data_IF_911721915568
#
_entry.id   IF_911721915568
#
_cell.length_a   1.000
_cell.length_b   1.000
_cell.length_c   1.000
_cell.angle_alpha   90.00
_cell.angle_beta   90.00
_cell.angle_gamma   90.00
#
_symmetry.space_group_name_H-M   'P 1'
#
loop_
_entity.id
_entity.type
_entity.pdbx_description
1 polymer ?
#
# COMPACT_ATOMS: atom_id res chain seq x y z
N UNK A 1 -2.66 -26.42 8.99
CA UNK A 1 -3.69 -25.33 9.78
C UNK A 1 -4.98 -25.81 9.83
N UNK A 2 -5.71 -25.77 10.26
CA UNK A 2 -7.53 -25.90 10.32
C UNK A 2 -7.87 -25.03 9.80
N UNK A 3 -8.90 -25.43 9.63
CA UNK A 3 -9.95 -23.65 9.08
C UNK A 3 -10.11 -22.66 10.18
N UNK A 4 -10.46 -23.58 11.52
CA UNK A 4 -10.73 -22.82 12.71
C UNK A 4 -9.55 -21.86 13.26
N UNK A 5 -8.40 -22.60 12.99
CA UNK A 5 -7.07 -21.67 12.95
C UNK A 5 -7.00 -20.51 12.70
N UNK A 6 -6.98 -20.32 10.74
CA UNK A 6 -7.12 -19.41 9.99
C UNK A 6 -7.82 -18.25 10.15
N UNK A 7 -9.43 -18.95 10.81
CA UNK A 7 -10.49 -17.67 11.05
C UNK A 7 -10.03 -17.16 12.07
N UNK A 8 -9.12 -17.52 13.44
CA UNK A 8 -8.38 -16.76 14.42
C UNK A 8 -7.49 -15.88 13.90
N UNK A 9 -6.48 -16.10 13.20
CA UNK A 9 -5.64 -15.31 12.08
C UNK A 9 -6.26 -13.95 11.35
N UNK A 10 -7.84 -14.61 10.61
CA UNK A 10 -8.14 -13.58 10.06
C UNK A 10 -8.58 -12.11 11.05
N UNK A 11 -9.31 -12.99 11.49
CA UNK A 11 -10.35 -11.96 12.98
C UNK A 11 -8.94 -11.43 13.47
N UNK A 12 -7.86 -11.98 14.43
CA UNK A 12 -6.35 -11.25 14.89
C UNK A 12 -6.18 -10.10 14.17
N UNK A 13 -5.66 -10.09 13.02
CA UNK A 13 -5.53 -9.22 11.62
C UNK A 13 -6.46 -8.39 12.14
N UNK A 14 -7.80 -8.50 11.64
CA UNK A 14 -8.64 -7.54 11.39
C UNK A 14 -9.01 -6.42 12.24
N UNK A 15 -8.75 -6.98 13.25
CA UNK A 15 -8.96 -6.38 15.23
C UNK A 15 -7.47 -5.22 14.98
N UNK A 16 -6.33 -5.97 14.85
CA UNK A 16 -5.25 -5.37 14.93
C UNK A 16 -4.81 -4.18 13.73
N UNK A 17 -5.22 -4.38 12.82
CA UNK A 17 -4.88 -3.13 11.62
C UNK A 17 -5.07 -1.94 11.80
N UNK A 18 -3.86 -1.11 11.64
CA UNK A 18 -3.67 0.38 11.81
C UNK A 18 -3.45 0.85 10.39
N UNK A 19 -3.97 1.82 10.11
CA UNK A 19 -3.79 3.12 9.15
C UNK A 19 -2.32 3.41 9.53
N UNK A 20 -1.46 3.04 8.07
CA UNK A 20 0.01 3.29 8.01
C UNK A 20 0.25 4.71 6.87
N UNK A 21 0.88 5.49 6.66
CA UNK A 21 1.06 6.31 5.98
C UNK A 21 2.68 5.57 5.14
N UNK A 22 2.68 5.31 3.93
CA UNK A 22 3.35 5.13 3.27
C UNK A 22 3.93 6.23 2.10
N UNK A 23 5.31 6.74 2.26
CA UNK A 23 5.87 8.08 1.41
C UNK A 23 6.86 7.20 0.17
N UNK A 24 6.16 7.75 -1.15
CA UNK A 24 7.01 7.92 -2.28
C UNK A 24 7.17 8.71 -3.12
N UNK A 25 8.02 8.86 -3.21
CA UNK A 25 9.16 9.90 -4.49
C UNK A 25 7.71 10.28 -5.81
N UNK A 26 7.72 11.18 -6.32
CA UNK A 26 6.62 11.79 -6.80
C UNK A 26 7.04 11.17 -8.26
N UNK A 27 8.88 11.39 -8.66
CA UNK A 27 9.21 11.24 -9.88
C UNK A 27 9.27 9.32 -9.85
N UNK A 28 9.37 8.37 -8.92
CA UNK A 28 9.39 6.82 -8.82
C UNK A 28 8.19 6.56 -9.34
N UNK A 29 7.12 7.22 -8.78
CA UNK A 29 5.88 6.69 -9.37
C UNK A 29 5.64 7.17 -10.73
N UNK A 30 6.03 8.28 -11.40
CA UNK A 30 5.59 8.26 -12.67
C UNK A 30 6.78 7.35 -13.59
N UNK A 31 8.06 7.70 -13.05
CA UNK A 31 8.85 6.54 -13.50
C UNK A 31 7.83 4.99 -14.05
N UNK A 32 7.47 4.50 -13.24
CA UNK A 32 6.67 2.99 -12.82
C UNK A 32 5.48 3.53 -13.44
N UNK A 33 4.74 4.40 -14.04
CA UNK A 33 3.33 4.31 -14.56
C UNK A 33 2.27 4.29 -13.82
N UNK A 34 2.34 4.66 -12.98
CA UNK A 34 1.18 4.04 -11.33
C UNK A 34 0.47 5.57 -11.93
N UNK A 35 0.95 6.73 -11.74
CA UNK A 35 0.85 7.91 -11.49
C UNK A 35 -0.56 8.25 -12.70
N UNK A 36 -1.85 8.14 -12.06
CA UNK A 36 -2.74 8.74 -12.56
C UNK A 36 -3.24 9.78 -12.28
N UNK A 37 -3.40 10.72 -13.49
CA UNK A 37 -3.43 12.20 -12.40
C UNK A 37 -4.75 12.61 -12.20
N UNK A 38 -4.11 13.33 -10.76
CA UNK A 38 -4.60 12.91 -9.74
C UNK A 38 -5.00 14.97 -9.29
N UNK A 39 -5.80 15.31 -9.76
CA UNK A 39 -5.87 17.27 -9.60
C UNK A 39 -5.66 17.40 -8.09
N UNK A 40 -5.74 16.73 -7.18
CA UNK A 40 -5.73 17.20 -5.67
C UNK A 40 -4.04 17.14 -5.49
N UNK A 41 -3.62 16.43 -6.23
CA UNK A 41 -1.91 15.87 -5.63
C UNK A 41 -1.43 17.67 -6.52
N UNK A 42 -0.23 18.09 -5.65
CA UNK A 42 0.30 19.10 -5.54
C UNK A 42 1.57 18.70 -6.33
N UNK A 43 2.12 19.06 -7.83
CA UNK A 43 3.22 18.83 -8.29
C UNK A 43 4.61 19.08 -7.71
N UNK A 44 5.19 17.74 -7.66
CA UNK A 44 6.48 18.38 -6.83
C UNK A 44 6.71 18.21 -5.60
N UNK A 45 5.39 17.43 -4.82
CA UNK A 45 5.91 16.33 -3.77
C UNK A 45 5.65 15.24 -3.66
N UNK A 46 6.04 14.78 -2.54
CA UNK A 46 5.76 13.27 -2.95
C UNK A 46 4.49 12.81 -2.57
N UNK A 47 4.13 11.34 -2.83
CA UNK A 47 2.98 11.16 -2.37
C UNK A 47 2.76 9.97 -1.53
N UNK A 48 1.32 10.66 -0.70
CA UNK A 48 1.42 9.55 0.84
C UNK A 48 0.18 9.01 0.65
N UNK A 49 0.55 7.64 0.83
CA UNK A 49 -0.42 6.54 0.24
C UNK A 49 -1.14 6.07 2.05
N UNK A 50 -1.75 6.13 2.30
CA UNK A 50 -2.41 5.47 3.56
C UNK A 50 -2.85 4.22 3.14
N UNK A 51 -2.38 3.00 4.14
CA UNK A 51 -2.37 1.63 3.82
C UNK A 51 -2.51 0.82 5.28
N UNK A 52 -3.30 0.18 5.20
CA UNK A 52 -3.85 -0.51 6.64
C UNK A 52 -2.86 -1.88 6.29
N UNK A 53 -2.35 -1.90 7.75
CA UNK A 53 -1.44 -3.08 8.01
C UNK A 53 -1.06 -3.30 9.45
N UNK A 54 -0.34 -4.30 10.04
CA UNK A 54 0.69 -4.65 10.99
C UNK A 54 1.28 -3.82 11.56
N UNK A 55 2.07 -3.46 10.66
CA UNK A 55 3.16 -2.26 10.75
C UNK A 55 3.60 -2.11 9.66
N UNK A 56 4.69 -0.51 9.80
CA UNK A 56 5.30 0.41 9.10
C UNK A 56 5.82 -0.46 8.22
N UNK A 57 6.60 -1.63 8.19
CA UNK A 57 7.14 -2.61 6.99
C UNK A 57 6.31 -3.32 6.42
N UNK A 58 4.83 -3.59 7.12
CA UNK A 58 3.96 -4.56 6.07
C UNK A 58 3.61 -3.30 5.51
N UNK A 59 2.94 -2.32 5.94
CA UNK A 59 2.64 -1.36 4.73
C UNK A 59 3.08 -0.83 3.55
N UNK A 60 4.67 -0.75 3.51
CA UNK A 60 5.61 -0.74 2.41
C UNK A 60 5.63 -2.07 1.56
N UNK A 61 5.95 -3.02 1.91
CA UNK A 61 5.65 -3.91 1.37
C UNK A 61 4.20 -4.26 0.69
N UNK A 62 3.37 -4.23 1.07
CA UNK A 62 1.53 -3.48 0.70
C UNK A 62 1.67 -2.76 -0.69
N UNK A 63 2.69 -1.51 -0.62
CA UNK A 63 2.64 -0.42 -1.41
C UNK A 63 3.69 -1.09 -2.61
N UNK A 64 4.64 -1.54 -2.09
CA UNK A 64 5.53 -2.03 -3.23
C UNK A 64 4.72 -3.33 -4.55
N UNK A 65 4.02 -3.86 -3.13
CA UNK A 65 3.35 -5.02 -4.54
C UNK A 65 1.84 -4.67 -5.34
N UNK A 66 1.33 -3.51 -4.75
CA UNK A 66 0.47 -2.75 -5.81
C UNK A 66 1.32 -1.89 -6.34
N UNK A 67 2.13 -1.69 -6.80
CA UNK A 67 3.42 -0.91 -7.66
C UNK A 67 3.04 -1.51 -8.77
N UNK A 68 4.08 -3.30 -8.27
CA UNK A 68 4.06 -3.94 -9.01
C UNK A 68 3.39 -4.24 -10.05
N UNK A 69 1.99 -4.33 -9.30
CA UNK A 69 0.58 -4.56 -9.90
C UNK A 69 0.15 -4.11 -11.10
N UNK A 70 -0.01 -2.53 -10.27
CA UNK A 70 0.31 -1.86 -11.31
C UNK A 70 0.86 -1.59 -12.61
N UNK A 71 2.46 -2.01 -12.54
CA UNK A 71 3.05 -2.14 -13.80
C UNK A 71 2.74 -3.11 -14.45
N UNK A 72 2.24 -4.53 -14.21
CA UNK A 72 2.26 -5.18 -14.46
C UNK A 72 1.01 -5.10 -15.46
N UNK A 73 -0.30 -4.69 -15.34
CA UNK A 73 -1.55 -4.48 -15.57
C UNK A 73 -1.45 -3.15 -16.85
N UNK A 74 -0.08 -2.38 -16.47
CA UNK A 74 0.03 -1.51 -17.46
C UNK A 74 0.39 -2.21 -19.09
#
# INVERSE_FOLDING_TARGET
>A
MNVKELAEQVIYRAQNLQEFEVIRDENDMILDGVIRYDIRHRPGTPYRITVPAMSQAEAEIRVDEWIAEMRSAG
#
